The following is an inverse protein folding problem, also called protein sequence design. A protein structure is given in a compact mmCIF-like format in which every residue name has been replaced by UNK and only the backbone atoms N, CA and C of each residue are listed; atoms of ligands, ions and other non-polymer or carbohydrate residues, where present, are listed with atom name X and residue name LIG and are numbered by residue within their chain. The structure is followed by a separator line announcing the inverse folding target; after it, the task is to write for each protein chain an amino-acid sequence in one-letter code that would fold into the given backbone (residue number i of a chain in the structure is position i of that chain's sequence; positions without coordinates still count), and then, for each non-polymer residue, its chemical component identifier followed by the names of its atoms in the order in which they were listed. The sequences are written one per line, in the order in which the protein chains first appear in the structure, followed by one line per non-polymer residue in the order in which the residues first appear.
data_IF_791136472620
#
_entry.id   IF_791136472620
#
_cell.length_a   1.000
_cell.length_b   1.000
_cell.length_c   1.000
_cell.angle_alpha   90.00
_cell.angle_beta   90.00
_cell.angle_gamma   90.00
#
_symmetry.space_group_name_H-M   'P 1'
#
loop_
_entity.id
_entity.type
_entity.pdbx_description
1 polymer ?
#
# COMPACT_ATOMS: atom_id res chain seq x y z
N UNK A 1 -6.92 34.40 -1.76
CA UNK A 1 -6.80 32.77 -2.67
C UNK A 1 -7.05 32.34 -1.95
N UNK A 2 -7.93 32.24 -0.35
CA UNK A 2 -8.25 31.74 0.31
C UNK A 2 -9.75 30.64 0.01
N UNK A 3 -10.22 30.90 -0.74
CA UNK A 3 -11.76 30.11 -1.39
C UNK A 3 -11.42 28.85 -2.27
N UNK A 4 -10.19 28.83 -2.63
CA UNK A 4 -9.70 27.79 -3.26
C UNK A 4 -8.86 26.67 -2.51
N UNK A 5 -8.55 26.72 -1.20
CA UNK A 5 -7.70 25.98 -0.72
C UNK A 5 -8.49 24.76 0.11
N UNK A 6 -9.84 25.25 0.72
CA UNK A 6 -10.55 24.81 0.99
C UNK A 6 -11.17 23.63 0.48
N UNK A 7 -11.67 23.95 -1.11
CA UNK A 7 -11.95 23.11 -2.00
C UNK A 7 -10.30 21.66 -2.20
N UNK A 8 -9.29 22.24 -2.62
CA UNK A 8 -8.38 21.21 -2.60
C UNK A 8 -8.04 20.53 -1.17
N UNK A 9 -8.54 20.73 -0.21
CA UNK A 9 -8.57 20.21 0.88
C UNK A 9 -9.69 19.12 0.77
N UNK A 10 -11.02 19.36 0.46
CA UNK A 10 -12.02 18.40 0.80
C UNK A 10 -11.34 17.16 -0.48
N UNK A 11 -11.29 17.73 -1.87
CA UNK A 11 -10.57 16.73 -2.84
C UNK A 11 -9.58 15.71 -2.68
N UNK A 12 -8.26 16.13 -1.63
CA UNK A 12 -7.09 15.50 -1.52
C UNK A 12 -7.91 14.17 -0.31
N UNK A 13 -8.76 14.73 0.45
CA UNK A 13 -9.90 13.55 1.02
C UNK A 13 -10.45 12.89 0.92
N UNK A 14 -11.24 13.14 -0.56
CA UNK A 14 -12.16 12.03 -0.85
C UNK A 14 -11.10 11.32 -2.16
N UNK A 15 -9.79 11.53 -2.72
CA UNK A 15 -8.52 10.41 -2.84
C UNK A 15 -8.50 9.47 -2.00
N UNK A 16 -7.88 10.31 -0.75
CA UNK A 16 -7.72 9.75 0.57
C UNK A 16 -8.49 8.13 0.81
N UNK A 17 -9.82 8.67 0.88
CA UNK A 17 -11.26 7.64 1.43
C UNK A 17 -11.31 6.95 0.26
N UNK A 18 -11.37 7.29 -0.64
CA UNK A 18 -11.34 6.63 -2.15
C UNK A 18 -10.27 5.42 -2.18
N UNK A 19 -9.22 5.27 -1.77
CA UNK A 19 -8.04 4.93 -2.18
C UNK A 19 -7.71 3.62 -0.92
N UNK A 20 -7.49 4.35 0.55
CA UNK A 20 -6.63 3.38 1.12
C UNK A 20 -5.56 2.28 1.05
N UNK A 21 -5.14 2.35 0.25
CA UNK A 21 -4.10 1.33 -0.25
C UNK A 21 -2.58 1.72 1.25
N UNK A 22 -2.16 3.05 1.45
CA UNK A 22 -1.91 2.86 3.02
C UNK A 22 -2.49 2.64 4.39
N UNK A 23 -3.75 1.93 4.05
CA UNK A 23 -4.31 1.13 5.60
C UNK A 23 -4.39 0.04 5.24
N UNK A 24 -4.67 -0.69 4.15
CA UNK A 24 -5.05 -2.00 3.75
C UNK A 24 -4.15 -2.93 3.60
N UNK A 25 -2.83 -2.76 3.91
CA UNK A 25 -1.20 -3.63 3.57
C UNK A 25 -1.28 -3.89 1.85
N UNK A 26 -1.47 -3.37 1.05
CA UNK A 26 -1.19 -2.72 -0.14
C UNK A 26 0.38 -2.01 -0.37
N UNK A 27 0.23 -1.01 -0.12
CA UNK A 27 1.87 -0.25 0.18
C UNK A 27 2.65 -0.82 1.54
N UNK A 28 2.07 -0.93 2.76
CA UNK A 28 2.78 -0.92 4.17
C UNK A 28 2.24 -1.86 5.00
N UNK A 29 3.38 -2.50 5.28
CA UNK A 29 3.27 -3.46 6.21
C UNK A 29 2.38 -2.81 7.75
N UNK A 30 3.56 -1.64 8.42
CA UNK A 30 3.59 -0.60 9.81
C UNK A 30 2.89 0.40 9.08
N UNK A 31 2.38 1.26 10.11
CA UNK A 31 2.09 2.85 10.27
C UNK A 31 3.10 3.13 11.55
N UNK A 32 4.32 3.73 11.21
CA UNK A 32 5.56 4.14 12.23
C UNK A 32 4.58 5.26 12.90
N UNK A 33 4.93 5.25 14.28
CA UNK A 33 4.02 6.04 15.22
C UNK A 33 5.55 7.27 15.86
N UNK A 34 4.46 8.33 15.83
CA UNK A 34 5.86 9.31 16.26
C UNK A 34 6.32 9.20 17.67
N UNK A 35 7.53 9.23 18.46
CA UNK A 35 7.53 9.41 19.99
C UNK A 35 6.51 10.20 20.96
N UNK A 36 6.01 9.20 21.65
CA UNK A 36 4.62 9.95 22.54
C UNK A 36 3.35 9.80 22.12
N UNK A 37 3.21 9.18 20.57
CA UNK A 37 1.42 8.95 20.57
C UNK A 37 1.22 7.76 20.86
N UNK A 38 2.18 6.90 21.75
CA UNK A 38 1.55 5.65 22.58
C UNK A 38 0.44 6.06 23.46
N UNK A 39 -0.32 5.44 23.81
CA UNK A 39 -1.72 5.40 24.55
C UNK A 39 -2.65 6.98 24.26
N UNK A 40 -2.29 7.56 23.08
CA UNK A 40 -2.91 8.32 22.85
C UNK A 40 -3.80 8.06 21.13
N UNK A 41 -3.39 6.86 20.84
CA UNK A 41 -4.32 6.29 19.70
C UNK A 41 -5.29 6.11 19.61
N UNK A 42 -6.47 5.62 18.94
CA UNK A 42 -7.53 4.97 19.10
C UNK A 42 -7.38 3.50 19.38
N UNK A 43 -8.50 2.66 19.91
CA UNK A 43 -8.42 1.55 20.59
C UNK A 43 -7.80 0.38 19.66
N UNK A 44 -8.32 0.15 18.90
CA UNK A 44 -7.72 -0.88 17.52
C UNK A 44 -6.56 -0.82 17.15
N UNK A 45 -5.73 0.53 16.97
CA UNK A 45 -4.65 0.89 16.74
C UNK A 45 -3.75 0.53 17.68
N UNK A 46 -3.99 0.73 18.99
CA UNK A 46 -3.10 0.14 20.07
C UNK A 46 -3.22 -0.78 20.72
N UNK A 47 -4.32 -1.97 19.92
CA UNK A 47 -4.19 -3.14 20.46
C UNK A 47 -3.21 -3.46 19.48
N UNK A 48 -2.94 -3.31 18.16
CA UNK A 48 -2.07 -3.34 17.20
C UNK A 48 -0.35 -2.71 17.44
N UNK A 49 -0.65 -2.35 18.37
CA UNK A 49 1.19 -1.76 18.73
C UNK A 49 2.21 -2.58 18.32
N UNK A 50 3.34 -2.16 18.22
CA UNK A 50 4.37 -2.64 18.25
C UNK A 50 5.66 -1.79 18.41
N UNK A 51 6.37 -2.62 19.60
CA UNK A 51 7.70 -1.84 19.54
C UNK A 51 8.77 -2.69 19.28
N UNK A 52 9.65 -2.44 17.82
CA UNK A 52 10.88 -3.08 17.50
C UNK A 52 11.89 -2.29 17.61
N UNK A 53 13.14 -2.43 18.58
CA UNK A 53 14.13 -1.54 18.90
C UNK A 53 14.03 -0.39 19.48
N UNK A 54 14.00 0.56 18.50
CA UNK A 54 13.78 2.24 18.93
C UNK A 54 12.66 2.91 18.13
N UNK A 55 12.11 1.81 17.29
CA UNK A 55 10.64 2.13 16.52
C UNK A 55 9.53 1.55 16.85
N UNK A 56 8.59 2.68 17.19
CA UNK A 56 7.14 2.48 17.18
C UNK A 56 6.12 2.27 16.28
N UNK A 57 5.13 1.35 16.18
CA UNK A 57 4.45 1.68 14.94
C UNK A 57 3.12 0.57 15.32
N UNK A 58 1.41 0.62 14.44
CA UNK A 58 0.59 -0.37 14.65
C UNK A 58 0.52 -0.85 13.27
N UNK A 59 0.57 -2.30 13.52
CA UNK A 59 0.12 -2.99 12.13
C UNK A 59 -0.49 -2.92 10.85
N UNK A 60 -0.38 -2.82 9.96
CA UNK A 60 -1.48 -2.75 8.97
C UNK A 60 -1.90 -4.22 8.66
N UNK A 61 -3.13 -4.66 8.01
CA UNK A 61 -3.76 -3.70 7.85
C UNK A 61 -4.81 -2.98 8.73
N UNK A 62 -4.96 -1.62 9.09
CA UNK A 62 -5.92 -1.08 10.01
C UNK A 62 -7.40 -1.50 10.15
N UNK A 63 -7.37 -2.05 11.45
CA UNK A 63 -8.52 -2.15 11.92
C UNK A 63 -9.93 -1.51 11.33
N UNK A 64 -9.54 -0.01 11.52
CA UNK A 64 -10.67 0.68 11.20
C UNK A 64 -11.01 0.49 9.74
N UNK A 65 -10.35 0.13 8.57
CA UNK A 65 -10.03 -0.07 7.52
C UNK A 65 -11.19 -0.88 6.66
N UNK A 66 -12.26 -0.78 6.34
CA UNK A 66 -13.55 -1.65 5.52
C UNK A 66 -13.96 -0.69 4.39
N UNK A 67 -13.41 -1.03 2.95
CA UNK A 67 -12.94 -0.36 2.33
C UNK A 67 -12.64 1.40 2.28
N UNK A 68 -12.79 1.82 3.55
CA UNK A 68 -12.42 3.27 3.72
C UNK A 68 -12.47 3.07 5.24
N UNK A 69 -11.73 4.27 5.57
CA UNK A 69 -11.38 4.63 6.88
C UNK A 69 -12.53 4.76 7.76
N UNK A 70 -13.02 4.16 8.74
CA UNK A 70 -13.65 4.35 9.57
C UNK A 70 -14.26 5.49 10.17
N UNK A 71 -12.52 5.70 11.12
CA UNK A 71 -12.59 7.05 11.32
C UNK A 71 -11.89 8.07 10.85
N UNK A 72 -12.53 8.57 9.71
CA UNK A 72 -11.67 9.79 9.34
C UNK A 72 -11.66 10.57 9.54
N UNK A 73 -12.61 11.44 10.13
CA UNK A 73 -12.71 12.48 10.75
C UNK A 73 -12.98 12.54 12.20
N UNK A 74 -12.45 11.38 12.88
CA UNK A 74 -11.97 11.45 14.44
C UNK A 74 -10.41 11.30 14.70
N UNK A 75 -10.02 11.45 15.94
CA UNK A 75 -8.79 11.39 16.15
C UNK A 75 -7.92 10.23 15.55
N UNK A 76 -6.82 10.04 14.62
CA UNK A 76 -6.24 9.13 14.14
C UNK A 76 -4.51 9.48 14.75
N UNK A 77 -3.72 8.13 14.54
CA UNK A 77 -2.21 8.41 14.39
C UNK A 77 -2.03 9.55 13.58
N UNK A 78 -0.98 10.49 13.61
CA UNK A 78 -0.32 11.44 13.34
C UNK A 78 -0.09 11.63 11.66
N UNK A 79 0.48 9.93 11.53
CA UNK A 79 0.99 9.68 10.11
C UNK A 79 -0.38 9.28 9.35
N UNK A 80 -1.33 9.19 9.95
CA UNK A 80 -2.33 9.15 8.75
C UNK A 80 -3.10 10.42 8.49
N UNK A 81 -2.54 11.62 8.59
CA UNK A 81 -2.52 12.74 8.73
C UNK A 81 -1.66 13.45 7.59
N UNK A 82 -0.58 13.38 7.89
CA UNK A 82 0.38 13.75 8.04
C UNK A 82 0.94 13.30 6.29
N UNK A 83 0.93 12.16 6.05
CA UNK A 83 1.41 11.45 5.13
C UNK A 83 0.98 11.71 3.68
N UNK A 84 1.67 11.92 2.52
CA UNK A 84 1.55 12.88 1.24
C UNK A 84 2.08 11.55 0.68
N UNK A 85 1.55 10.81 -0.25
CA UNK A 85 1.70 9.58 -1.28
C UNK A 85 1.72 10.12 -2.68
N UNK A 86 2.68 9.76 -3.39
CA UNK A 86 3.11 10.43 -4.55
C UNK A 86 1.77 10.94 -5.54
N UNK A 87 0.40 10.23 -5.50
CA UNK A 87 -0.41 10.69 -5.72
C UNK A 87 -0.96 11.82 -5.56
N UNK A 88 -0.72 12.07 -4.05
CA UNK A 88 -1.33 13.37 -3.38
C UNK A 88 -0.33 14.70 -3.78
N UNK A 89 1.20 14.52 -3.79
CA UNK A 89 2.36 15.19 -4.39
C UNK A 89 1.79 15.68 -5.82
N UNK A 90 1.42 14.33 -6.80
CA UNK A 90 1.18 14.90 -8.23
C UNK A 90 -0.19 15.58 -8.05
N UNK A 91 -1.21 15.70 -7.35
CA UNK A 91 -2.30 15.80 -7.34
C UNK A 91 -2.35 18.05 -6.85
N UNK A 92 -1.54 18.14 -5.27
CA UNK A 92 -0.97 19.02 -4.93
C UNK A 92 -0.09 20.24 -5.97
N UNK A 93 0.59 19.59 -6.90
CA UNK A 93 1.39 20.13 -7.63
C UNK A 93 0.64 20.14 -9.26
N UNK A 94 -0.47 20.69 -9.41
CA UNK A 94 -1.75 20.23 -10.28
C UNK A 94 -0.96 19.23 -11.58
N UNK A 95 -0.62 18.44 -11.58
CA UNK A 95 -0.13 17.45 -12.42
C UNK A 95 -1.37 16.39 -12.51
N UNK A 96 -2.39 16.33 -11.84
CA UNK A 96 -3.33 15.55 -12.00
C UNK A 96 -4.59 16.17 -11.51
N UNK A 97 -6.26 16.18 -12.24
CA UNK A 97 -6.68 16.25 -11.81
C UNK A 97 -7.14 15.30 -10.68
N UNK A 98 -8.90 15.76 -9.36
CA UNK A 98 -9.24 15.23 -9.08
C UNK A 98 -9.45 13.41 -9.46
N UNK A 99 -10.10 13.94 -10.30
CA UNK A 99 -10.81 12.94 -11.21
C UNK A 99 -9.69 11.47 -11.87
N UNK A 100 -8.56 12.48 -12.78
CA UNK A 100 -7.57 11.19 -12.75
C UNK A 100 -7.36 10.76 -11.62
N UNK A 101 -7.06 11.12 -10.92
CA UNK A 101 -6.45 10.58 -9.07
C UNK A 101 -7.56 9.42 -8.75
N UNK A 102 -8.69 10.13 -8.51
CA UNK A 102 -9.88 8.80 -8.66
C UNK A 102 -9.56 7.49 -9.48
N UNK A 103 -10.02 7.74 -10.81
CA UNK A 103 -9.71 7.00 -11.47
C UNK A 103 -8.44 5.75 -11.85
N UNK A 104 -7.32 6.68 -11.34
CA UNK A 104 -6.26 5.54 -11.44
C UNK A 104 -6.23 4.74 -10.35
N UNK A 105 -6.69 4.99 -8.85
CA UNK A 105 -7.16 4.63 -7.71
C UNK A 105 -7.93 3.37 -7.92
N UNK A 106 -9.09 3.53 -8.89
CA UNK A 106 -10.29 2.77 -9.21
C UNK A 106 -9.30 1.99 -9.60
N UNK A 107 -8.73 2.02 -11.37
CA UNK A 107 -8.18 0.86 -11.69
C UNK A 107 -6.93 -0.11 -11.26
N UNK A 108 -6.61 0.78 -10.42
CA UNK A 108 -5.57 0.10 -9.53
C UNK A 108 -6.05 -0.66 -8.59
N UNK A 109 -7.08 -0.88 -7.80
CA UNK A 109 -7.71 -1.50 -6.75
C UNK A 109 -8.32 -2.77 -7.84
N UNK A 110 -8.73 -2.24 -8.78
CA UNK A 110 -9.26 -3.12 -9.91
C UNK A 110 -8.17 -4.46 -10.34
N UNK A 111 -6.84 -4.31 -10.79
CA UNK A 111 -5.67 -5.13 -10.47
C UNK A 111 -5.11 -5.72 -10.03
N UNK A 112 -5.05 -5.19 -8.46
CA UNK A 112 -4.95 -5.88 -7.22
C UNK A 112 -5.91 -6.59 -6.86
N UNK A 113 -7.04 -6.70 -7.37
CA UNK A 113 -8.79 -7.64 -7.13
C UNK A 113 -8.09 -9.09 -8.02
N UNK A 114 -7.79 -8.57 -9.04
CA UNK A 114 -7.70 -9.83 -10.34
C UNK A 114 -6.57 -10.34 -9.69
N UNK A 115 -5.49 -10.05 -9.27
CA UNK A 115 -4.29 -10.40 -8.74
C UNK A 115 -4.50 -11.83 -7.67
N UNK A 116 -5.07 -11.03 -6.50
CA UNK A 116 -5.36 -11.87 -5.50
C UNK A 116 -6.26 -12.97 -5.73
N UNK A 117 -7.61 -12.80 -6.84
CA UNK A 117 -8.19 -14.17 -7.24
C UNK A 117 -7.26 -15.11 -8.02
N UNK A 118 -6.59 -14.34 -9.27
CA UNK A 118 -5.49 -15.28 -9.82
C UNK A 118 -4.63 -16.06 -8.67
N UNK A 119 -4.03 -15.31 -7.92
CA UNK A 119 -3.02 -16.21 -6.73
C UNK A 119 -4.14 -17.26 -5.98
N UNK A 120 -5.20 -17.21 -5.86
CA UNK A 120 -6.16 -18.31 -5.21
C UNK A 120 -6.35 -19.32 -6.25
N UNK A 121 -6.47 -19.15 -7.67
CA UNK A 121 -6.51 -20.23 -8.97
C UNK A 121 -5.35 -20.98 -8.74
N UNK A 122 -4.49 -20.25 -8.70
CA UNK A 122 -2.78 -21.15 -9.06
C UNK A 122 -2.23 -21.66 -7.84
N UNK A 123 -2.58 -21.70 -6.53
CA UNK A 123 -2.23 -21.81 -5.14
C UNK A 123 -2.78 -22.76 -4.78
N UNK A 124 -4.16 -22.93 -5.30
CA UNK A 124 -5.11 -24.33 -4.81
C UNK A 124 -5.79 -23.77 -3.26
N UNK A 125 -5.40 -22.69 -2.74
CA UNK A 125 -5.48 -22.33 -1.47
C UNK A 125 -6.52 -21.55 -1.22
N UNK A 126 -7.92 -21.43 -0.23
CA UNK A 126 -8.84 -21.16 -0.13
C UNK A 126 -8.86 -19.67 0.83
N UNK A 127 -7.54 -19.39 1.30
CA UNK A 127 -6.87 -17.98 2.18
C UNK A 127 -7.48 -17.14 1.76
N UNK A 128 -7.71 -15.86 2.18
CA UNK A 128 -7.51 -14.51 1.23
C UNK A 128 -6.50 -13.55 1.72
N UNK A 129 -5.68 -13.96 1.10
CA UNK A 129 -4.52 -13.21 1.29
C UNK A 129 -4.35 -11.52 0.72
N UNK A 130 -3.72 -10.68 1.59
CA UNK A 130 -3.45 -9.04 0.85
C UNK A 130 -2.39 -9.26 0.23
N UNK A 131 -2.16 -7.84 -0.95
CA UNK A 131 -1.08 -8.03 -1.80
C UNK A 131 0.16 -8.09 -1.72
N UNK A 132 0.54 -7.79 -0.14
CA UNK A 132 1.94 -8.16 0.57
C UNK A 132 2.16 -9.09 0.78
N UNK A 133 1.27 -9.69 0.89
CA UNK A 133 0.60 -11.08 1.68
C UNK A 133 1.50 -12.03 0.57
N UNK A 134 0.94 -11.78 -0.64
CA UNK A 134 1.41 -12.81 -1.83
C UNK A 134 2.49 -12.30 -2.63
N UNK A 135 2.85 -11.06 -2.65
CA UNK A 135 4.97 -11.13 -2.65
C UNK A 135 5.26 -11.90 -1.56
N UNK A 136 5.31 -11.70 -0.47
CA UNK A 136 6.02 -12.85 0.60
C UNK A 136 5.62 -14.16 0.09
N UNK A 137 4.77 -14.93 -0.30
CA UNK A 137 4.38 -16.37 -0.54
C UNK A 137 4.76 -16.32 -2.20
N UNK A 138 5.00 -15.81 -2.64
CA UNK A 138 5.78 -15.62 -4.30
C UNK A 138 7.14 -15.72 -4.21
N UNK A 139 7.90 -14.87 -2.99
CA UNK A 139 9.71 -14.93 -3.04
C UNK A 139 9.53 -16.28 -1.96
N UNK A 140 8.57 -16.67 -1.46
CA UNK A 140 8.99 -18.24 -0.72
C UNK A 140 9.15 -19.51 -1.63
N UNK A 141 7.84 -19.21 -2.49
CA UNK A 141 8.09 -20.83 -3.82
C UNK A 141 9.10 -20.25 -4.73
N UNK A 142 9.06 -19.12 -5.27
CA UNK A 142 10.86 -19.15 -6.39
C UNK A 142 12.29 -19.83 -5.88
N UNK A 143 12.03 -19.66 -4.07
CA UNK A 143 13.27 -19.98 -3.34
C UNK A 143 13.26 -21.78 -3.59
N UNK A 144 11.79 -22.26 -3.06
CA UNK A 144 11.37 -23.90 -2.96
C UNK A 144 11.55 -24.22 -4.69
N UNK A 145 10.96 -23.75 -5.81
CA UNK A 145 11.24 -24.46 -7.35
C UNK A 145 12.56 -24.09 -7.52
N UNK A 146 13.43 -22.75 -7.14
CA UNK A 146 14.81 -22.97 -7.71
C UNK A 146 15.67 -24.55 -7.18
N UNK A 147 15.45 -24.54 -6.30
CA UNK A 147 15.81 -25.86 -5.87
C UNK A 147 15.20 -27.37 -6.53
N UNK A 148 13.97 -27.45 -7.29
CA UNK A 148 13.70 -28.22 -7.86
C UNK A 148 13.68 -28.37 -9.51
N UNK A 149 14.26 -27.24 -9.83
CA UNK A 149 14.47 -26.87 -11.43
C UNK A 149 13.43 -26.78 -12.10
N UNK A 150 12.58 -26.37 -11.74
CA UNK A 150 11.37 -25.59 -12.36
C UNK A 150 10.28 -24.93 -11.97
N UNK A 151 9.84 -23.38 -12.21
CA UNK A 151 8.82 -22.69 -11.88
C UNK A 151 7.83 -23.09 -13.06
N UNK A 152 6.30 -23.65 -12.77
CA UNK A 152 5.72 -23.74 -13.67
C UNK A 152 5.43 -22.06 -14.37
N UNK A 153 5.14 -22.49 -15.48
CA UNK A 153 4.54 -21.53 -16.45
C UNK A 153 3.33 -20.40 -16.13
N UNK A 154 2.85 -20.81 -15.32
CA UNK A 154 1.49 -19.87 -14.38
C UNK A 154 2.13 -19.23 -13.81
N UNK A 155 2.94 -19.75 -12.78
CA UNK A 155 3.95 -19.01 -11.51
C UNK A 155 4.95 -17.73 -11.77
N UNK A 156 5.12 -18.27 -13.32
CA UNK A 156 6.12 -17.65 -13.53
C UNK A 156 5.56 -16.30 -14.21
N UNK A 157 4.63 -16.32 -14.87
CA UNK A 157 3.47 -15.31 -15.50
C UNK A 157 2.79 -14.25 -14.30
N UNK A 158 2.37 -15.62 -13.59
CA UNK A 158 1.73 -14.44 -12.32
C UNK A 158 2.45 -13.24 -11.40
N UNK A 159 3.90 -14.04 -10.97
CA UNK A 159 5.23 -13.60 -10.86
C UNK A 159 5.34 -11.84 -11.48
N UNK A 160 5.23 -12.43 -12.88
CA UNK A 160 5.59 -10.90 -13.70
C UNK A 160 4.27 -9.94 -13.57
N UNK A 161 3.35 -10.54 -13.55
CA UNK A 161 2.08 -9.32 -12.88
C UNK A 161 2.05 -9.00 -11.73
N UNK A 162 2.69 -9.70 -11.03
CA UNK A 162 2.90 -9.00 -9.91
C UNK A 162 4.01 -7.87 -9.61
N UNK A 163 5.26 -8.40 -10.02
CA UNK A 163 6.20 -7.13 -10.57
C UNK A 163 5.66 -6.29 -10.84
N UNK A 164 5.15 -6.01 -12.07
CA UNK A 164 4.37 -4.72 -12.80
C UNK A 164 3.93 -4.15 -12.20
N UNK A 165 2.53 -5.12 -11.31
CA UNK A 165 1.94 -4.05 -10.52
C UNK A 165 2.31 -3.35 -9.32
N UNK A 166 3.26 -3.89 -8.62
CA UNK A 166 4.39 -3.36 -7.86
C UNK A 166 5.35 -2.29 -7.99
N UNK A 167 5.88 -2.38 -9.35
CA UNK A 167 6.34 -1.12 -9.79
C UNK A 167 5.12 -0.22 -10.53
N UNK A 168 4.27 -0.39 -10.83
CA UNK A 168 3.04 0.94 -10.54
C UNK A 168 2.92 1.43 -9.77
N UNK A 169 2.78 0.71 -8.45
CA UNK A 169 2.21 1.02 -7.17
C UNK A 169 3.12 1.99 -6.58
N UNK A 170 4.51 1.52 -6.76
CA UNK A 170 5.65 2.17 -6.52
C UNK A 170 5.65 3.57 -7.14
N UNK A 171 6.02 3.66 -8.47
CA UNK A 171 5.42 5.22 -9.41
C UNK A 171 4.32 5.65 -9.05
N UNK A 172 3.20 5.05 -9.01
CA UNK A 172 2.07 5.73 -8.52
C UNK A 172 2.07 6.59 -6.90
N UNK A 173 2.08 5.72 -6.36
CA UNK A 173 1.80 6.11 -4.70
C UNK A 173 3.21 6.33 -3.80
N UNK A 174 4.20 5.44 -4.35
CA UNK A 174 5.48 5.42 -3.65
C UNK A 174 5.84 6.76 -3.38
N UNK A 175 7.28 7.28 -2.45
CA UNK A 175 8.07 8.14 -3.41
C UNK A 175 8.91 8.16 -3.74
N UNK A 176 9.42 9.49 -5.16
CA UNK A 176 10.55 9.07 -5.95
C UNK A 176 11.40 8.52 -5.27
N UNK A 177 12.20 9.38 -3.97
CA UNK A 177 13.12 8.14 -3.31
C UNK A 177 13.21 6.53 -2.97
N UNK A 178 11.71 6.30 -2.76
CA UNK A 178 11.05 4.94 -2.75
C UNK A 178 11.48 3.59 -4.16
N UNK A 179 10.55 4.84 -4.91
CA UNK A 179 10.68 4.35 -6.57
C UNK A 179 12.43 3.95 -6.54
N UNK A 180 13.21 5.40 -6.74
CA UNK A 180 15.20 5.09 -7.18
C UNK A 180 15.79 4.27 -6.91
N UNK A 181 14.95 3.85 -4.82
CA UNK A 181 15.63 2.59 -4.40
C UNK A 181 15.30 1.02 -5.17
N UNK A 182 14.05 1.27 -5.28
CA UNK A 182 13.82 0.09 -6.10
C UNK A 182 14.65 0.03 -7.74
N UNK A 183 14.54 0.93 -8.65
CA UNK A 183 15.54 0.90 -10.02
C UNK A 183 16.63 0.82 -9.48
N UNK A 184 17.27 1.26 -8.23
CA UNK A 184 18.76 0.65 -8.33
C UNK A 184 19.36 -0.61 -7.43
N UNK A 185 18.42 -1.36 -7.20
CA UNK A 185 18.75 -2.65 -6.60
C UNK A 185 18.68 -3.72 -7.95
N UNK A 186 18.32 -3.45 -8.92
CA UNK A 186 18.66 -4.08 -10.03
C UNK A 186 20.34 -4.44 -10.68
N UNK A 187 21.29 -3.45 -10.39
CA UNK A 187 22.79 -3.62 -10.95
C UNK A 187 23.80 -4.15 -9.89
N UNK A 188 23.06 -4.53 -8.37
CA UNK A 188 23.92 -5.57 -7.68
C UNK A 188 24.01 -6.54 -8.05
N UNK A 189 24.48 -7.12 -9.07
CA UNK A 189 24.66 -8.47 -9.69
C UNK A 189 26.52 -8.29 -9.78
N UNK A 190 27.61 -8.73 -9.00
CA UNK A 190 28.83 -8.97 -9.31
C UNK A 190 29.57 -9.46 -7.69
#
# INVERSE_FOLDING_TARGET
MEKNRTGALIDEQQICISCGFCCDNTLFDNAVLQPGEKGTLPEKMEESYIKIKNQEYFKLPCFYFNGKCSIYNQKKAHICSSFRCQLLKNFEAGKITQKDAIELVRQTKQTRVELLKEYQQISGKSEVLTFREILVALGKKQKELEKKASLSMEWEIFAAKCNIFESLLIKHFKSEEDFDKMMSTSEKGK
#
